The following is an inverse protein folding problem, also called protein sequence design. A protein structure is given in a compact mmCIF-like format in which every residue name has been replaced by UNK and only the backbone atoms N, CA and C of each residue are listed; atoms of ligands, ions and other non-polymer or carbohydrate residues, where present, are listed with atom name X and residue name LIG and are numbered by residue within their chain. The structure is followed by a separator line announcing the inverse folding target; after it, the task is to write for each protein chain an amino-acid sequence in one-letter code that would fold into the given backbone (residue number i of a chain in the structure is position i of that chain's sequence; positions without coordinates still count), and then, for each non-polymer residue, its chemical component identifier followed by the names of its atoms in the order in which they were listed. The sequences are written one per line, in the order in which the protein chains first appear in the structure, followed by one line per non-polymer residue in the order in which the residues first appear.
data_IF_854215064246
#
_entry.id   IF_854215064246
#
_cell.length_a   1.000
_cell.length_b   1.000
_cell.length_c   1.000
_cell.angle_alpha   90.00
_cell.angle_beta   90.00
_cell.angle_gamma   90.00
#
_symmetry.space_group_name_H-M   'P 1'
#
loop_
_entity.id
_entity.type
_entity.pdbx_description
1 polymer ?
#
# COMPACT_ATOMS: atom_id res chain seq x y z
N UNK A 1 57.14 -1.61 -35.27
CA UNK A 1 56.93 -1.59 -36.59
C UNK A 1 56.06 -0.87 -36.81
N UNK A 2 55.09 0.05 -37.95
CA UNK A 2 54.15 0.82 -37.87
C UNK A 2 53.48 1.33 -37.12
N UNK A 3 53.73 3.09 -36.71
CA UNK A 3 53.32 4.19 -37.53
C UNK A 3 51.92 4.11 -37.59
N UNK A 4 51.21 5.17 -37.49
CA UNK A 4 50.76 6.37 -37.65
C UNK A 4 49.19 6.44 -38.23
N UNK A 5 48.27 7.43 -38.02
CA UNK A 5 47.93 8.68 -38.32
C UNK A 5 47.06 9.39 -37.06
N UNK A 6 47.62 10.59 -36.70
CA UNK A 6 46.77 11.52 -36.30
C UNK A 6 46.02 12.27 -37.03
N UNK A 7 44.63 12.73 -36.99
CA UNK A 7 44.57 14.14 -38.26
C UNK A 7 43.36 14.72 -37.11
N UNK A 8 43.08 15.84 -36.88
CA UNK A 8 42.44 16.83 -36.40
C UNK A 8 42.43 18.33 -37.04
N UNK A 9 42.16 19.07 -38.11
CA UNK A 9 41.43 20.11 -36.65
C UNK A 9 39.83 20.66 -37.53
N UNK A 10 39.47 21.33 -36.90
CA UNK A 10 38.44 22.75 -37.05
C UNK A 10 37.10 22.81 -37.64
N UNK A 11 36.43 24.05 -37.50
CA UNK A 11 36.61 25.16 -36.14
C UNK A 11 35.33 26.58 -36.67
N UNK A 12 34.71 26.75 -35.97
CA UNK A 12 34.18 28.23 -35.86
C UNK A 12 32.47 27.67 -36.48
N UNK A 13 31.31 28.36 -36.14
CA UNK A 13 31.04 29.71 -36.11
C UNK A 13 29.83 30.36 -34.97
N UNK A 14 29.62 31.26 -34.25
CA UNK A 14 28.55 31.59 -33.51
C UNK A 14 27.76 32.59 -34.01
N UNK A 15 25.93 32.47 -33.83
CA UNK A 15 25.57 33.95 -33.88
C UNK A 15 24.42 33.97 -33.25
N UNK A 16 23.95 34.63 -31.96
CA UNK A 16 22.89 35.62 -31.64
C UNK A 16 21.53 35.16 -31.98
N UNK A 17 20.52 35.35 -30.56
CA UNK A 17 19.18 36.08 -30.09
C UNK A 17 18.58 36.66 -31.21
N UNK A 18 17.26 36.93 -31.36
CA UNK A 18 16.68 38.17 -31.24
C UNK A 18 15.10 37.83 -30.41
N UNK A 19 14.70 38.96 -30.42
CA UNK A 19 13.21 38.75 -28.97
C UNK A 19 12.25 40.28 -30.01
N UNK A 20 10.88 40.04 -29.81
CA UNK A 20 10.16 41.05 -29.68
C UNK A 20 8.59 40.61 -29.69
N UNK A 21 7.61 41.00 -28.96
CA UNK A 21 6.74 41.87 -28.86
C UNK A 21 5.09 41.98 -29.88
N UNK A 22 4.30 42.40 -30.10
CA UNK A 22 3.51 42.87 -28.78
C UNK A 22 2.30 42.82 -29.37
N UNK A 23 1.09 42.68 -28.09
CA UNK A 23 -0.45 43.38 -28.35
C UNK A 23 -1.40 43.12 -28.79
N UNK A 24 -3.04 43.40 -29.07
CA UNK A 24 -3.88 43.83 -27.70
C UNK A 24 -5.40 44.00 -27.58
N UNK A 25 -5.99 43.72 -26.88
CA UNK A 25 -7.49 44.85 -26.56
C UNK A 25 -8.42 44.43 -27.51
N UNK A 26 -9.63 44.11 -26.50
CA UNK A 26 -11.05 44.59 -26.41
C UNK A 26 -12.02 44.61 -27.29
N UNK A 27 -13.47 44.96 -27.73
CA UNK A 27 -14.14 44.60 -26.24
C UNK A 27 -15.90 44.43 -26.92
N UNK A 28 -17.06 44.05 -26.00
CA UNK A 28 -18.31 44.49 -25.56
C UNK A 28 -18.85 45.05 -26.44
N UNK A 29 -20.31 44.81 -26.82
CA UNK A 29 -21.79 45.36 -25.80
C UNK A 29 -22.96 44.52 -26.26
N UNK A 30 -23.97 44.46 -25.45
CA UNK A 30 -25.19 44.50 -25.72
C UNK A 30 -26.17 45.14 -26.62
N UNK A 31 -27.66 44.73 -27.23
CA UNK A 31 -29.20 44.81 -26.94
C UNK A 31 -29.82 44.11 -27.27
N UNK A 32 -31.35 44.24 -26.51
CA UNK A 32 -31.93 43.70 -26.26
C UNK A 32 -33.99 43.74 -27.16
N UNK A 33 -34.53 43.17 -26.38
CA UNK A 33 -36.28 43.37 -27.15
C UNK A 33 -36.79 42.55 -28.39
N UNK A 34 -37.69 41.44 -27.93
CA UNK A 34 -39.31 42.18 -27.16
C UNK A 34 -40.14 40.77 -27.10
N UNK A 35 -40.88 40.88 -26.61
CA UNK A 35 -42.10 39.30 -26.63
C UNK A 35 -42.78 39.74 -27.29
N UNK A 36 -44.46 39.32 -28.23
CA UNK A 36 -45.32 38.74 -27.89
C UNK A 36 -45.58 37.23 -28.75
N UNK A 37 -46.96 36.95 -28.23
CA UNK A 37 -47.48 35.45 -28.77
C UNK A 37 -49.41 35.71 -29.20
N UNK A 38 -49.77 35.05 -30.38
CA UNK A 38 -51.00 34.54 -30.01
C UNK A 38 -51.12 33.45 -30.97
N UNK A 39 -52.34 32.54 -30.73
CA UNK A 39 -53.18 31.18 -31.10
C UNK A 39 -54.10 31.71 -31.65
N UNK A 40 -55.10 30.50 -32.26
CA UNK A 40 -54.60 29.06 -32.98
C UNK A 40 -56.21 28.76 -34.37
N UNK A 41 -56.10 27.78 -34.68
CA UNK A 41 -57.13 27.20 -35.53
C UNK A 41 -57.40 25.64 -35.09
N UNK A 42 -58.58 24.95 -35.88
CA UNK A 42 -59.03 23.78 -35.70
C UNK A 42 -59.89 23.16 -36.62
N UNK A 43 -59.27 21.72 -36.41
CA UNK A 43 -60.64 21.09 -37.38
C UNK A 43 -60.13 19.58 -38.14
N UNK A 44 -60.81 18.64 -38.45
CA UNK A 44 -62.25 18.03 -37.65
C UNK A 44 -62.09 16.43 -37.19
N UNK A 45 -63.26 16.07 -36.37
CA UNK A 45 -63.58 15.09 -35.97
C UNK A 45 -64.68 14.44 -36.81
N UNK A 46 -64.91 12.99 -36.67
CA UNK A 46 -65.23 11.18 -35.93
C UNK A 46 -65.77 10.35 -37.21
N UNK A 47 -65.04 9.21 -37.06
CA UNK A 47 -65.93 8.42 -35.62
C UNK A 47 -65.50 7.39 -35.19
N UNK A 48 -65.67 6.58 -33.95
CA UNK A 48 -65.68 5.24 -32.98
C UNK A 48 -66.48 4.40 -33.45
N UNK A 49 -65.80 3.24 -33.56
CA UNK A 49 -66.60 1.98 -33.38
C UNK A 49 -65.15 1.26 -31.93
N UNK A 50 -66.28 0.53 -31.08
CA UNK A 50 -65.66 0.02 -29.71
C UNK A 50 -65.71 -1.55 -29.88
N UNK A 51 -64.93 -1.96 -29.30
CA UNK A 51 -65.23 -3.43 -27.98
C UNK A 51 -64.07 -4.20 -27.20
N UNK A 52 -63.78 -4.24 -26.12
CA UNK A 52 -64.00 -4.41 -24.93
C UNK A 52 -63.38 -4.60 -23.90
N UNK A 53 -63.15 -3.78 -22.34
CA UNK A 53 -62.32 -3.87 -21.47
C UNK A 53 -61.71 -4.99 -21.05
N UNK A 54 -60.71 -4.78 -20.55
CA UNK A 54 -59.93 -6.05 -18.57
C UNK A 54 -58.67 -5.02 -18.86
N UNK A 55 -58.41 -4.11 -18.30
CA UNK A 55 -57.24 -3.54 -17.62
C UNK A 55 -57.10 -3.64 -16.21
N UNK A 56 -56.08 -4.37 -15.61
CA UNK A 56 -55.84 -4.37 -14.22
C UNK A 56 -54.98 -2.90 -13.78
N UNK A 57 -55.70 -2.57 -12.98
CA UNK A 57 -55.04 -1.11 -12.04
C UNK A 57 -53.84 -0.87 -12.11
N UNK A 58 -53.30 0.27 -12.41
CA UNK A 58 -51.88 0.65 -12.30
C UNK A 58 -51.18 0.71 -10.30
N UNK A 59 -50.34 0.54 -10.02
CA UNK A 59 -49.27 0.10 -8.85
C UNK A 59 -49.04 1.19 -8.63
N UNK A 60 -49.66 1.53 -6.80
CA UNK A 60 -49.55 2.41 -6.26
C UNK A 60 -47.61 3.23 -6.11
N UNK A 61 -47.86 4.61 -6.18
CA UNK A 61 -45.95 4.87 -6.05
C UNK A 61 -45.95 4.78 -4.94
N UNK A 62 -44.30 4.14 -4.85
CA UNK A 62 -43.40 4.09 -3.98
C UNK A 62 -42.72 5.22 -3.56
N UNK A 63 -42.86 6.05 -2.41
CA UNK A 63 -41.40 6.87 -2.04
C UNK A 63 -40.55 6.49 -2.54
N UNK A 64 -39.21 7.30 -3.14
CA UNK A 64 -38.40 7.57 -3.92
C UNK A 64 -37.53 7.60 -2.33
N UNK A 65 -36.80 6.73 -1.17
CA UNK A 65 -35.83 7.43 -0.67
C UNK A 65 -34.62 7.78 -1.46
N UNK A 66 -34.02 8.84 -1.03
CA UNK A 66 -32.80 9.59 -2.08
C UNK A 66 -31.28 8.61 -1.32
N UNK A 67 -30.73 8.05 -2.22
CA UNK A 67 -29.53 7.47 -0.71
C UNK A 67 -28.66 8.43 -1.37
N UNK A 68 -28.35 9.31 -0.30
CA UNK A 68 -27.33 10.01 -0.14
C UNK A 68 -26.58 10.46 1.32
N UNK A 69 -26.51 9.46 1.93
CA UNK A 69 -25.87 8.82 3.01
C UNK A 69 -25.67 7.24 3.39
N UNK A 70 -24.31 7.14 3.51
CA UNK A 70 -23.86 5.54 3.81
C UNK A 70 -24.07 4.61 2.78
N UNK A 71 -23.35 4.72 1.63
CA UNK A 71 -22.71 3.60 0.68
C UNK A 71 -21.33 3.88 0.11
N UNK A 72 -20.08 3.12 0.89
CA UNK A 72 -19.09 3.26 -0.07
C UNK A 72 -17.51 2.70 0.84
N UNK A 73 -18.12 1.43 1.67
CA UNK A 73 -17.56 0.72 2.83
C UNK A 73 -16.69 -0.78 2.15
N UNK A 74 -17.17 -1.15 1.14
CA UNK A 74 -16.81 -2.17 0.80
C UNK A 74 -16.28 -1.66 -1.12
N UNK A 75 -15.78 -2.80 -1.81
CA UNK A 75 -15.47 -2.44 -3.20
C UNK A 75 -16.00 -3.64 -4.02
N UNK A 76 -16.31 -3.54 -5.55
CA UNK A 76 -16.54 -4.73 -5.89
C UNK A 76 -17.42 -5.63 -5.61
N UNK A 77 -17.25 -7.05 -5.99
CA UNK A 77 -17.94 -8.39 -5.68
C UNK A 77 -17.85 -8.09 -3.89
N UNK A 78 -16.92 -7.55 -3.13
CA UNK A 78 -17.03 -7.46 -2.26
C UNK A 78 -18.07 -7.12 -1.05
N UNK A 79 -18.40 -6.15 -1.82
CA UNK A 79 -19.66 -5.33 -1.60
C UNK A 79 -21.01 -6.16 -1.48
N UNK A 80 -21.40 -7.43 -2.10
CA UNK A 80 -22.00 -8.26 -2.59
C UNK A 80 -22.46 -9.05 -0.56
N UNK A 81 -23.00 -8.40 -0.10
CA UNK A 81 -23.75 -9.08 1.28
C UNK A 81 -24.57 -11.02 0.82
N UNK A 82 -23.63 -11.90 1.04
CA UNK A 82 -23.62 -12.86 1.45
C UNK A 82 -24.65 -13.06 2.38
N UNK A 83 -25.89 -13.31 2.02
CA UNK A 83 -26.49 -13.46 3.77
C UNK A 83 -26.27 -15.33 4.15
N UNK A 84 -25.09 -14.78 5.15
CA UNK A 84 -24.63 -15.58 5.93
C UNK A 84 -25.52 -17.10 7.08
N UNK A 85 -27.05 -17.05 6.01
CA UNK A 85 -27.70 -17.98 7.07
C UNK A 85 -28.07 -18.84 6.19
N UNK A 86 -27.47 -19.57 5.10
CA UNK A 86 -28.08 -20.48 4.50
C UNK A 86 -27.13 -21.29 3.56
N UNK A 87 -25.35 -21.22 4.25
CA UNK A 87 -24.94 -22.64 3.39
C UNK A 87 -24.05 -22.86 5.12
N UNK A 88 -23.90 -24.16 4.84
CA UNK A 88 -22.90 -24.60 6.32
C UNK A 88 -21.41 -24.55 6.09
N UNK A 89 -21.08 -23.87 5.52
CA UNK A 89 -19.36 -23.63 5.19
C UNK A 89 -18.41 -22.81 5.67
N UNK A 90 -18.54 -22.62 7.14
CA UNK A 90 -16.91 -22.37 7.54
C UNK A 90 -17.36 -22.88 9.10
N UNK A 91 -17.72 -24.34 9.89
CA UNK A 91 -17.41 -24.00 10.72
C UNK A 91 -16.02 -23.98 11.27
N UNK A 92 -15.53 -23.80 11.19
CA UNK A 92 -13.75 -24.46 11.28
C UNK A 92 -13.51 -22.86 11.36
N UNK A 93 -13.73 -21.70 11.01
CA UNK A 93 -13.27 -20.47 10.82
C UNK A 93 -13.11 -19.48 11.71
N UNK A 94 -11.73 -19.33 12.30
CA UNK A 94 -11.96 -17.69 13.35
C UNK A 94 -12.66 -16.96 13.20
N UNK A 95 -12.61 -15.78 13.73
CA UNK A 95 -13.51 -14.48 13.77
C UNK A 95 -12.64 -13.86 12.76
N UNK A 96 -13.37 -13.32 12.08
CA UNK A 96 -12.58 -11.94 11.07
C UNK A 96 -11.58 -11.31 11.55
N UNK A 97 -10.57 -10.77 10.65
CA UNK A 97 -9.66 -9.64 11.55
C UNK A 97 -9.43 -8.51 10.08
N UNK A 98 -9.70 -7.31 10.58
CA UNK A 98 -9.27 -6.01 9.90
C UNK A 98 -7.67 -5.95 10.15
N UNK A 99 -7.08 -5.77 8.58
CA UNK A 99 -6.23 -5.58 8.26
C UNK A 99 -5.69 -4.27 7.16
N UNK A 100 -5.36 -3.39 8.41
CA UNK A 100 -4.96 -1.77 7.48
C UNK A 100 -3.17 -1.72 6.44
N UNK A 101 -3.57 -1.34 5.30
CA UNK A 101 -2.24 -1.48 4.62
C UNK A 101 -2.20 -0.23 4.04
N UNK A 102 -0.87 0.82 4.42
CA UNK A 102 -0.76 1.91 3.71
C UNK A 102 0.44 1.95 2.94
N UNK A 103 0.17 2.66 1.45
CA UNK A 103 1.00 2.29 0.25
C UNK A 103 0.76 0.97 -0.41
N UNK A 104 -0.74 0.79 -0.46
CA UNK A 104 -1.11 -0.10 -0.69
C UNK A 104 -1.21 -0.78 -2.64
N UNK A 105 -0.69 0.64 -3.39
CA UNK A 105 -0.83 0.66 -4.67
C UNK A 105 1.07 0.10 -5.30
N UNK A 106 1.79 -0.23 -4.02
CA UNK A 106 3.40 -0.32 -4.57
C UNK A 106 3.60 -1.59 -4.55
N UNK A 107 4.74 -1.41 -5.08
CA UNK A 107 5.14 -2.84 -5.60
C UNK A 107 5.19 -4.13 -4.79
N UNK A 108 5.86 -3.55 -3.30
CA UNK A 108 5.51 -4.78 -2.07
C UNK A 108 4.24 -4.85 -1.50
N UNK A 109 3.30 -4.34 -1.59
CA UNK A 109 1.77 -4.40 -1.21
C UNK A 109 1.05 -5.46 -2.25
N UNK A 110 1.40 -4.99 -3.85
CA UNK A 110 0.89 -5.82 -4.58
C UNK A 110 1.53 -7.46 -4.74
N UNK A 111 2.76 -8.04 -3.65
CA UNK A 111 2.65 -9.00 -3.64
C UNK A 111 2.04 -9.92 -2.43
N UNK A 112 1.97 -8.84 -1.34
CA UNK A 112 1.64 -8.84 0.39
C UNK A 112 0.09 -8.99 0.58
N UNK A 113 -0.36 -8.26 -0.70
CA UNK A 113 -2.32 -8.74 -0.15
C UNK A 113 -2.74 -9.96 -0.38
N UNK A 114 -2.24 -10.71 -1.71
CA UNK A 114 -2.29 -11.92 -2.28
C UNK A 114 -2.03 -13.39 -1.32
N UNK A 115 -0.98 -12.55 -0.75
CA UNK A 115 -0.49 -13.67 0.26
C UNK A 115 -0.93 -13.67 1.78
N UNK A 116 -1.71 -12.63 2.02
CA UNK A 116 -2.51 -12.24 3.26
C UNK A 116 -3.81 -12.99 2.79
N UNK A 117 -4.53 -12.77 1.29
CA UNK A 117 -5.74 -13.02 0.78
C UNK A 117 -5.65 -15.11 1.07
N UNK A 118 -4.49 -15.41 0.79
CA UNK A 118 -4.44 -16.53 0.52
C UNK A 118 -4.43 -17.62 2.01
N UNK A 119 -4.13 -16.80 2.94
CA UNK A 119 -4.37 -17.43 4.27
C UNK A 119 -2.74 -17.88 4.87
N UNK A 120 -1.50 -17.71 3.81
CA UNK A 120 -0.65 -17.82 3.79
C UNK A 120 0.29 -17.26 5.13
N UNK A 121 -0.39 -16.16 5.32
CA UNK A 121 0.26 -14.98 6.64
C UNK A 121 -0.28 -15.67 8.19
N UNK A 122 -2.00 -15.72 8.04
CA UNK A 122 -2.38 -15.57 9.21
C UNK A 122 -2.84 -17.47 9.61
N UNK A 123 -2.75 -17.89 8.70
CA UNK A 123 -3.56 -19.54 8.38
C UNK A 123 -4.89 -19.82 7.81
N UNK A 124 -4.74 -20.98 6.82
CA UNK A 124 -6.02 -21.67 6.57
C UNK A 124 -7.50 -21.09 7.18
N UNK A 125 -7.37 -20.97 8.44
CA UNK A 125 -8.78 -21.04 8.97
C UNK A 125 -9.42 -19.45 9.39
N UNK A 126 -7.99 -18.33 8.81
CA UNK A 126 -8.57 -17.06 9.09
C UNK A 126 -8.94 -16.34 8.27
N UNK A 127 -10.13 -15.57 8.54
CA UNK A 127 -10.80 -14.75 7.31
C UNK A 127 -10.25 -13.45 7.57
N UNK A 128 -10.31 -12.72 6.67
CA UNK A 128 -10.03 -10.86 6.58
C UNK A 128 -10.50 -10.36 5.97
N UNK A 129 -10.59 -9.01 6.18
CA UNK A 129 -10.66 -7.62 5.87
C UNK A 129 -9.59 -6.89 5.10
N UNK A 130 -9.53 -6.67 3.91
CA UNK A 130 -8.54 -5.51 3.72
C UNK A 130 -8.86 -4.54 3.70
N UNK A 131 -8.22 -3.20 4.73
CA UNK A 131 -7.99 -1.77 4.38
C UNK A 131 -7.04 -1.13 3.72
N UNK A 132 -7.17 -0.83 2.31
CA UNK A 132 -6.20 -0.57 1.61
C UNK A 132 -5.90 0.85 1.41
N UNK A 133 -5.00 1.54 2.01
CA UNK A 133 -4.78 3.18 2.05
C UNK A 133 -3.89 3.19 1.14
N UNK A 134 -4.02 4.34 0.07
CA UNK A 134 -3.44 4.95 -1.16
C UNK A 134 -2.96 6.52 -1.01
N UNK A 135 -3.15 6.82 -2.03
CA UNK A 135 -2.20 8.46 -2.02
C UNK A 135 -2.95 8.73 -3.38
N UNK A 136 -4.04 10.38 -3.07
CA UNK A 136 -4.60 10.52 -4.31
C UNK A 136 -3.77 10.59 -5.78
N UNK A 137 -2.28 10.54 -5.89
CA UNK A 137 -1.68 10.26 -6.90
C UNK A 137 -1.55 8.88 -7.34
N UNK A 138 -2.05 7.61 -6.92
CA UNK A 138 -1.66 6.26 -6.79
C UNK A 138 -3.24 5.85 -6.99
N UNK A 139 -4.61 5.98 -6.99
CA UNK A 139 -5.94 6.03 -6.66
C UNK A 139 -6.46 5.08 -8.08
N UNK A 140 -5.67 5.30 -9.05
CA UNK A 140 -6.19 3.95 -10.24
C UNK A 140 -5.49 2.99 -10.02
N UNK A 141 -4.04 3.21 -9.32
CA UNK A 141 -3.48 1.87 -9.15
C UNK A 141 -3.78 1.12 -8.16
N UNK A 142 -4.67 1.89 -7.44
CA UNK A 142 -5.17 1.08 -5.62
C UNK A 142 -6.43 0.70 -6.41
N UNK A 143 -7.36 1.00 -7.48
CA UNK A 143 -8.44 0.37 -7.96
C UNK A 143 -8.22 -1.00 -8.95
N UNK A 144 -6.67 -0.85 -9.64
CA UNK A 144 -6.72 -1.44 -10.59
C UNK A 144 -5.92 -2.71 -9.42
N UNK A 145 -5.54 -2.64 -8.16
CA UNK A 145 -4.96 -3.98 -7.50
C UNK A 145 -5.92 -4.05 -6.47
N UNK A 146 -7.14 -3.47 -6.18
CA UNK A 146 -8.89 -3.84 -5.80
C UNK A 146 -9.11 -4.80 -7.02
N UNK A 147 -9.28 -4.78 -8.34
CA UNK A 147 -9.91 -5.60 -9.33
C UNK A 147 -8.72 -7.01 -9.09
N UNK A 148 -7.87 -6.71 -9.13
CA UNK A 148 -6.85 -8.07 -9.33
C UNK A 148 -7.23 -9.47 -8.10
N UNK A 149 -7.25 -8.48 -6.91
CA UNK A 149 -7.87 -9.07 -5.44
C UNK A 149 -9.14 -10.03 -5.99
N UNK A 150 -10.38 -9.34 -6.68
CA UNK A 150 -11.55 -9.83 -6.96
C UNK A 150 -11.63 -10.51 -7.50
N UNK A 151 -10.82 -10.44 -9.09
CA UNK A 151 -10.41 -11.74 -9.95
C UNK A 151 -9.62 -12.67 -9.43
N UNK A 152 -9.15 -12.83 -8.29
CA UNK A 152 -8.40 -14.14 -7.63
C UNK A 152 -8.97 -15.10 -6.86
N UNK A 153 -10.63 -14.58 -6.53
CA UNK A 153 -11.33 -15.78 -5.80
C UNK A 153 -11.29 -16.38 -4.58
N UNK A 154 -10.40 -14.93 -3.58
CA UNK A 154 -9.82 -16.21 -2.22
C UNK A 154 -10.92 -15.82 -1.29
N UNK A 155 -11.30 -17.36 -0.88
CA UNK A 155 -12.33 -17.79 0.04
C UNK A 155 -11.94 -16.71 1.47
N UNK A 156 -11.11 -16.68 2.03
CA UNK A 156 -10.43 -15.98 3.23
C UNK A 156 -10.59 -14.70 3.02
N UNK A 157 -10.83 -14.13 1.99
CA UNK A 157 -10.90 -12.35 1.62
C UNK A 157 -12.43 -12.14 1.41
N UNK A 158 -12.53 -11.67 2.70
CA UNK A 158 -14.66 -11.05 2.91
C UNK A 158 -14.48 -10.13 2.55
N UNK A 159 -13.53 -8.78 2.26
CA UNK A 159 -13.75 -7.38 2.74
C UNK A 159 -12.68 -6.76 2.01
N UNK A 160 -12.62 -6.18 0.90
CA UNK A 160 -11.74 -5.09 0.28
C UNK A 160 -12.67 -3.82 0.52
N UNK A 161 -11.44 -2.68 1.28
CA UNK A 161 -11.89 -1.61 1.63
C UNK A 161 -10.65 -0.50 0.60
N UNK A 162 -10.88 0.70 -0.08
CA UNK A 162 -9.78 1.44 -0.70
C UNK A 162 -9.99 3.03 -0.33
N UNK A 163 -9.24 3.27 -0.39
CA UNK A 163 -9.19 4.96 -0.11
C UNK A 163 -8.00 5.63 0.16
N UNK A 164 -7.96 6.86 0.31
CA UNK A 164 -6.76 8.16 0.84
C UNK A 164 -7.43 8.21 2.08
N UNK A 165 -7.63 8.29 2.79
CA UNK A 165 -8.48 8.77 4.39
C UNK A 165 -7.80 7.81 5.32
N UNK A 166 -7.06 8.40 5.80
CA UNK A 166 -6.04 7.32 7.34
C UNK A 166 -7.34 7.05 8.71
N UNK A 167 -8.31 7.88 9.05
CA UNK A 167 -9.17 7.45 9.72
C UNK A 167 -10.49 7.02 9.13
N UNK A 168 -10.52 6.48 7.98
CA UNK A 168 -11.48 5.70 7.37
C UNK A 168 -10.99 4.34 6.85
N UNK A 169 -9.79 4.23 6.63
CA UNK A 169 -9.06 3.12 6.47
C UNK A 169 -8.62 2.15 7.57
N UNK A 170 -8.28 3.25 8.95
CA UNK A 170 -7.37 2.23 10.08
C UNK A 170 -8.59 2.05 11.34
N UNK A 171 -9.99 2.63 10.48
CA UNK A 171 -11.24 1.80 11.75
C UNK A 171 -11.28 0.32 11.68
N UNK A 172 -11.41 0.01 13.14
CA UNK A 172 -11.28 -1.37 13.45
C UNK A 172 -10.21 -2.12 13.36
N UNK A 173 -9.23 -1.49 12.49
CA UNK A 173 -7.90 -2.46 12.59
C UNK A 173 -7.02 -3.07 13.54
N UNK A 174 -6.94 -4.32 13.44
CA UNK A 174 -6.32 -5.40 14.51
C UNK A 174 -4.28 -5.18 13.78
N UNK A 175 -4.59 -5.32 12.55
CA UNK A 175 -3.31 -5.03 12.17
C UNK A 175 -3.05 -3.65 11.10
N UNK A 176 -2.00 -3.48 11.27
CA UNK A 176 -1.67 -1.99 10.50
C UNK A 176 -0.42 -1.82 9.58
N UNK A 177 -0.41 -2.33 8.12
CA UNK A 177 1.23 -2.65 7.73
C UNK A 177 1.56 -1.28 6.86
N UNK A 178 2.11 -0.30 7.52
CA UNK A 178 2.43 0.65 7.49
C UNK A 178 3.69 0.86 6.01
N UNK A 179 3.11 0.62 5.18
CA UNK A 179 4.28 -0.21 3.75
C UNK A 179 5.20 1.66 3.33
N UNK A 180 3.89 2.57 3.09
CA UNK A 180 3.78 3.99 2.48
C UNK A 180 5.06 4.83 3.23
N UNK A 181 5.67 5.20 2.55
CA UNK A 181 7.08 6.22 2.45
C UNK A 181 7.37 6.88 1.27
N UNK A 182 7.38 8.40 1.46
CA UNK A 182 8.20 9.09 0.27
C UNK A 182 9.42 8.45 0.20
N UNK A 183 9.51 8.36 -1.12
CA UNK A 183 11.19 8.09 -1.68
C UNK A 183 11.86 9.25 -1.62
N UNK A 184 13.18 8.90 -1.43
CA UNK A 184 14.28 9.90 -1.78
C UNK A 184 14.49 10.62 -2.67
N UNK A 185 13.41 11.51 -3.10
CA UNK A 185 13.79 12.33 -4.07
C UNK A 185 15.66 13.35 -4.77
N UNK A 186 15.78 13.28 -6.09
CA UNK A 186 16.98 13.71 -6.35
C UNK A 186 17.26 14.96 -5.58
N UNK A 187 18.69 15.55 -5.09
CA UNK A 187 19.35 16.30 -4.50
C UNK A 187 18.20 16.25 -2.98
N UNK A 188 17.89 15.56 -2.91
CA UNK A 188 17.05 15.61 -0.79
C UNK A 188 18.14 15.24 0.14
N UNK A 189 17.93 15.80 0.76
CA UNK A 189 18.72 15.81 2.41
C UNK A 189 17.81 14.69 2.86
N UNK A 190 19.34 14.09 3.78
CA UNK A 190 18.28 13.22 4.55
C UNK A 190 17.64 13.98 5.92
N UNK A 191 17.29 15.11 6.38
CA UNK A 191 16.83 15.62 7.47
C UNK A 191 15.51 16.20 6.75
N UNK A 192 15.11 16.29 5.46
CA UNK A 192 13.97 16.86 4.85
C UNK A 192 13.06 15.29 4.61
N UNK A 193 13.82 14.32 3.81
CA UNK A 193 13.53 12.97 4.22
C UNK A 193 12.49 12.85 5.49
N UNK A 194 13.30 13.12 6.76
CA UNK A 194 12.93 12.47 7.82
C UNK A 194 11.82 13.40 8.11
N UNK A 195 11.42 14.79 8.01
CA UNK A 195 10.78 15.68 8.12
C UNK A 195 9.10 15.45 7.56
N UNK A 196 9.42 14.96 6.24
CA UNK A 196 8.35 14.62 5.32
C UNK A 196 7.61 13.37 5.87
N UNK A 197 8.56 12.28 6.11
CA UNK A 197 7.79 11.06 6.24
C UNK A 197 7.62 10.67 7.84
N UNK A 198 8.21 11.97 8.68
CA UNK A 198 7.78 12.11 9.84
C UNK A 198 6.46 12.94 10.45
N UNK A 199 5.65 13.29 9.16
CA UNK A 199 4.80 14.12 9.10
C UNK A 199 3.60 13.21 9.17
N UNK A 200 3.92 12.41 7.91
CA UNK A 200 2.83 11.25 6.90
C UNK A 200 2.59 10.24 8.48
N UNK A 201 3.46 9.70 9.47
CA UNK A 201 3.49 8.69 9.90
C UNK A 201 2.79 9.20 11.59
N UNK A 202 2.92 10.77 11.74
CA UNK A 202 2.78 11.14 13.08
C UNK A 202 0.47 11.17 12.62
N UNK A 203 0.73 11.64 11.43
CA UNK A 203 -1.03 11.70 11.30
C UNK A 203 -1.11 10.19 10.82
N UNK A 204 -0.58 9.28 10.35
CA UNK A 204 -1.18 8.03 10.52
C UNK A 204 -0.99 7.14 11.93
N UNK A 205 -0.71 7.84 12.89
CA UNK A 205 -0.47 7.72 14.34
C UNK A 205 -1.62 8.11 14.49
N UNK A 206 -2.06 9.46 15.14
CA UNK A 206 -3.18 9.77 15.46
C UNK A 206 -4.39 9.09 14.78
N UNK A 207 -4.46 8.78 13.73
CA UNK A 207 -5.27 8.00 12.56
C UNK A 207 -5.85 6.50 13.56
N UNK A 208 -4.12 5.92 13.60
CA UNK A 208 -4.51 4.64 14.58
C UNK A 208 -4.89 5.00 16.04
N UNK A 209 -4.38 5.99 16.40
CA UNK A 209 -5.46 6.03 17.92
C UNK A 209 -6.77 6.73 17.94
N UNK A 210 -7.10 7.31 17.18
CA UNK A 210 -8.56 7.14 17.09
C UNK A 210 -9.46 6.43 17.00
N UNK A 211 -9.51 5.52 15.61
CA UNK A 211 -10.04 4.71 15.27
C UNK A 211 -9.74 3.22 15.53
N UNK A 212 -8.53 2.97 14.96
CA UNK A 212 -8.41 1.43 15.16
C UNK A 212 -8.42 0.53 16.74
N UNK A 213 -8.26 -0.62 16.42
CA UNK A 213 -8.43 -1.61 17.88
C UNK A 213 -7.30 -0.92 19.19
N UNK A 214 -7.71 -0.89 20.04
CA UNK A 214 -6.91 -0.55 20.86
C UNK A 214 -5.71 -1.32 21.44
N UNK A 215 -5.73 -3.01 20.87
CA UNK A 215 -4.89 -3.32 20.88
C UNK A 215 -4.16 -4.24 19.05
N UNK A 216 -4.02 -2.95 18.17
CA UNK A 216 -3.64 -2.97 17.10
C UNK A 216 -2.20 -3.12 16.69
N UNK A 217 -2.15 -4.06 16.41
CA UNK A 217 -0.63 -4.52 15.84
C UNK A 217 -0.03 -3.87 14.45
N UNK A 218 1.12 -3.12 14.50
CA UNK A 218 1.81 -1.59 13.57
C UNK A 218 3.32 -2.07 13.36
N UNK A 219 3.26 -2.58 12.23
CA UNK A 219 4.50 -2.99 11.20
C UNK A 219 4.69 -2.17 10.46
N UNK A 220 5.64 -1.32 10.98
CA UNK A 220 6.85 -0.56 10.08
C UNK A 220 6.87 -0.27 9.26
N UNK A 221 6.83 -0.30 7.74
CA UNK A 221 8.35 -0.90 6.54
C UNK A 221 8.62 0.53 5.90
N UNK A 222 7.91 1.79 5.60
CA UNK A 222 8.06 2.96 5.26
C UNK A 222 9.13 3.61 5.66
N UNK A 223 10.13 3.77 5.02
CA UNK A 223 11.60 4.31 6.00
C UNK A 223 11.70 6.09 5.79
N UNK A 224 12.64 6.15 7.04
CA UNK A 224 13.22 5.36 7.44
C UNK A 224 12.31 4.73 8.77
N UNK A 225 12.37 3.47 9.01
CA UNK A 225 11.15 2.22 9.56
C UNK A 225 11.47 2.50 11.34
N UNK A 226 12.35 2.80 12.02
CA UNK A 226 12.98 2.66 13.63
C UNK A 226 12.45 4.51 13.79
N UNK A 227 12.43 5.66 13.16
CA UNK A 227 12.12 6.75 13.20
C UNK A 227 10.57 6.97 13.20
N UNK A 228 10.19 6.71 12.03
CA UNK A 228 8.64 6.80 11.74
C UNK A 228 7.66 5.66 12.89
N UNK A 229 8.17 4.88 12.81
CA UNK A 229 7.66 3.77 14.20
C UNK A 229 8.00 4.69 15.90
N UNK A 230 8.86 5.51 16.00
CA UNK A 230 8.57 6.22 17.25
C UNK A 230 7.69 7.53 17.20
N UNK A 231 7.66 7.78 15.74
CA UNK A 231 7.11 9.35 15.85
C UNK A 231 5.55 8.51 15.72
N UNK A 232 5.10 7.43 15.04
CA UNK A 232 3.35 6.78 14.86
C UNK A 232 3.26 6.44 16.02
N UNK A 233 3.85 6.16 17.19
CA UNK A 233 3.78 5.48 18.29
C UNK A 233 3.51 6.64 19.72
N UNK A 234 4.52 8.13 19.22
CA UNK A 234 4.31 8.77 20.20
C UNK A 234 2.95 9.57 19.82
N UNK A 235 2.13 9.60 18.38
CA UNK A 235 0.90 10.20 18.20
C UNK A 235 0.17 9.40 18.36
N UNK A 236 0.09 8.12 19.36
CA UNK A 236 -0.58 7.32 19.73
C UNK A 236 -0.65 6.58 21.07
N UNK A 237 -1.01 7.81 22.06
CA UNK A 237 -0.56 7.00 23.22
C UNK A 237 -1.87 6.08 24.18
N UNK A 238 -2.97 5.80 23.38
CA UNK A 238 -4.04 4.71 23.73
C UNK A 238 -3.61 3.57 23.05
N UNK A 239 -2.46 3.47 22.09
CA UNK A 239 -1.79 2.30 21.63
C UNK A 239 -0.83 1.84 22.77
N UNK A 240 -0.93 0.37 22.94
CA UNK A 240 0.47 -0.01 23.83
C UNK A 240 1.81 0.13 22.76
N UNK A 241 2.79 1.55 23.43
CA UNK A 241 4.46 1.27 22.85
C UNK A 241 4.84 0.10 22.19
N UNK A 242 4.88 -1.48 23.10
CA UNK A 242 4.84 -2.18 22.23
C UNK A 242 4.33 -3.21 21.11
N UNK A 243 3.42 -2.58 20.79
CA UNK A 243 2.86 -3.48 19.65
C UNK A 243 2.97 -2.41 18.19
N UNK A 244 4.30 -1.63 18.72
CA UNK A 244 5.13 -1.25 16.97
C UNK A 244 6.37 -1.50 16.62
N UNK A 245 6.40 -1.98 15.14
CA UNK A 245 7.24 -2.86 15.31
C UNK A 245 8.10 -1.69 14.14
N UNK A 246 9.33 -1.53 14.12
CA UNK A 246 9.80 -1.37 12.57
C UNK A 246 10.61 -2.68 11.84
N UNK A 247 10.74 -3.20 10.97
CA UNK A 247 10.95 -4.12 10.37
C UNK A 247 12.73 -4.58 9.98
N UNK A 248 12.98 -4.85 10.83
CA UNK A 248 14.40 -5.56 10.33
C UNK A 248 14.40 -7.21 9.73
N UNK A 249 13.53 -7.67 9.69
CA UNK A 249 13.64 -8.93 9.10
C UNK A 249 13.76 -9.57 7.95
N UNK A 250 14.34 -8.11 7.02
CA UNK A 250 14.80 -8.31 5.76
C UNK A 250 16.38 -9.00 5.87
N UNK A 251 16.97 -7.88 6.92
CA UNK A 251 18.09 -7.45 7.09
C UNK A 251 18.85 -9.14 7.79
N UNK A 252 17.45 -9.94 8.79
CA UNK A 252 17.76 -10.76 9.49
C UNK A 252 17.54 -12.31 8.71
N UNK A 253 17.66 -12.40 7.27
CA UNK A 253 17.00 -13.23 6.87
C UNK A 253 17.96 -13.27 5.32
N UNK A 254 18.46 -11.85 5.63
CA UNK A 254 19.63 -11.92 4.77
C UNK A 254 21.03 -12.03 5.17
N UNK A 255 20.95 -12.04 6.58
CA UNK A 255 22.41 -12.46 7.33
C UNK A 255 22.05 -14.17 7.55
N UNK A 256 20.73 -14.62 7.63
CA UNK A 256 20.91 -16.23 7.80
C UNK A 256 21.71 -16.77 6.15
N UNK A 257 20.83 -15.97 5.54
CA UNK A 257 21.51 -16.78 4.09
C UNK A 257 22.66 -16.55 3.60
N UNK A 258 23.87 -15.67 4.21
CA UNK A 258 24.80 -14.90 4.19
C UNK A 258 25.86 -16.10 5.16
N UNK A 259 25.21 -16.10 6.41
CA UNK A 259 25.97 -17.32 7.48
C UNK A 259 25.96 -18.84 6.61
N UNK A 260 24.80 -19.24 6.14
CA UNK A 260 24.30 -20.51 5.51
C UNK A 260 25.27 -20.98 4.42
N UNK A 261 25.64 -19.89 3.81
CA UNK A 261 26.39 -19.61 2.08
C UNK A 261 27.62 -19.76 2.61
N UNK A 262 28.49 -19.34 3.24
CA UNK A 262 29.76 -19.43 4.45
C UNK A 262 30.16 -20.38 4.77
N UNK A 263 29.35 -21.42 5.86
CA UNK A 263 29.19 -22.70 6.38
C UNK A 263 28.82 -23.56 5.45
N UNK A 264 28.54 -23.23 3.93
CA UNK A 264 28.66 -24.64 3.64
C UNK A 264 27.56 -25.27 3.69
N UNK A 265 26.22 -24.96 4.27
CA UNK A 265 24.73 -25.47 4.67
C UNK A 265 23.66 -24.69 4.14
N UNK A 266 22.25 -25.46 4.28
CA UNK A 266 21.28 -24.77 3.91
C UNK A 266 20.48 -23.49 4.99
N UNK A 267 19.86 -22.91 4.67
CA UNK A 267 19.38 -21.48 5.21
C UNK A 267 18.61 -22.25 6.55
N UNK A 268 17.98 -22.94 6.60
CA UNK A 268 17.35 -23.89 7.61
C UNK A 268 18.02 -23.82 9.03
N UNK A 269 19.47 -24.60 8.68
CA UNK A 269 20.40 -24.77 9.80
C UNK A 269 21.29 -23.59 10.58
N UNK A 270 20.40 -22.15 10.23
CA UNK A 270 21.05 -20.96 10.74
C UNK A 270 19.43 -20.68 11.77
N UNK A 271 20.18 -20.45 13.11
CA UNK A 271 19.04 -20.51 14.22
C UNK A 271 19.89 -18.80 14.78
N UNK A 272 18.62 -18.44 15.91
CA UNK A 272 19.47 -17.37 16.73
C UNK A 272 20.19 -15.91 16.11
N UNK A 273 20.39 -15.34 15.11
CA UNK A 273 20.18 -14.64 13.93
C UNK A 273 19.38 -13.36 14.71
N UNK A 274 20.14 -12.08 14.87
CA UNK A 274 19.45 -11.35 15.85
C UNK A 274 20.32 -9.80 14.95
N UNK A 275 19.34 -8.94 14.46
CA UNK A 275 19.58 -7.31 14.25
C UNK A 275 19.45 -6.70 15.22
N UNK A 276 20.92 -5.96 15.46
CA UNK A 276 20.27 -4.81 16.57
C UNK A 276 20.22 -3.28 15.57
N UNK A 277 20.35 -1.90 16.18
CA UNK A 277 20.23 -0.85 15.86
C UNK A 277 19.15 -0.53 15.09
N UNK A 278 19.58 0.12 13.96
CA UNK A 278 18.46 0.86 13.17
C UNK A 278 18.34 0.50 11.80
N UNK A 279 17.37 1.02 10.84
CA UNK A 279 17.52 -0.26 9.80
C UNK A 279 18.31 0.76 8.53
N UNK A 280 19.66 0.22 8.56
CA UNK A 280 20.32 1.16 7.92
C UNK A 280 21.86 0.84 7.89
N UNK A 281 23.34 1.57 7.37
CA UNK A 281 24.26 1.06 7.73
C UNK A 281 24.98 0.93 8.99
N UNK A 282 24.08 1.37 9.60
CA UNK A 282 24.59 1.14 11.48
C UNK A 282 24.05 0.04 12.26
N UNK A 283 23.43 -1.06 11.06
CA UNK A 283 22.73 -2.11 11.87
C UNK A 283 23.62 -3.18 12.05
N UNK A 284 23.43 -3.68 13.24
CA UNK A 284 24.88 -5.01 13.55
C UNK A 284 24.06 -6.41 13.69
N UNK A 285 24.39 -6.98 12.55
CA UNK A 285 24.16 -8.36 12.37
C UNK A 285 24.69 -9.20 13.27
N UNK A 286 24.03 -9.70 14.53
CA UNK A 286 24.79 -10.46 15.62
C UNK A 286 25.57 -11.89 15.06
N UNK A 287 26.26 -12.12 14.59
CA UNK A 287 27.06 -13.40 14.65
C UNK A 287 27.38 -14.30 15.81
N UNK A 288 27.39 -13.22 16.97
CA UNK A 288 28.17 -14.08 18.43
C UNK A 288 26.90 -14.81 18.80
N UNK A 289 25.98 -14.32 18.95
CA UNK A 289 24.80 -15.23 19.61
C UNK A 289 24.16 -16.00 18.15
N UNK A 290 24.20 -15.90 17.02
CA UNK A 290 23.56 -16.85 16.05
C UNK A 290 24.36 -17.91 16.15
N UNK A 291 23.31 -18.92 15.23
CA UNK A 291 23.90 -20.40 15.53
C UNK A 291 23.61 -21.13 14.74
N UNK A 292 24.41 -22.57 14.32
CA UNK A 292 24.46 -23.30 12.88
C UNK A 292 24.40 -24.91 13.00
N UNK A 293 23.48 -25.22 13.02
CA UNK A 293 23.09 -26.90 13.26
C UNK A 293 23.41 -26.69 14.92
N UNK A 294 22.65 -25.57 15.35
CA UNK A 294 22.77 -25.31 17.23
C UNK A 294 24.26 -25.42 17.76
N UNK A 295 25.12 -25.13 16.98
CA UNK A 295 26.53 -24.92 17.72
C UNK A 295 26.32 -23.08 17.35
N UNK A 296 27.68 -22.52 17.96
CA UNK A 296 27.90 -20.95 17.61
C UNK A 296 28.39 -20.44 16.61
N UNK A 297 28.11 -20.02 15.75
CA UNK A 297 28.61 -19.32 14.44
C UNK A 297 30.45 -19.22 14.40
N UNK A 298 30.39 -19.18 15.64
CA UNK A 298 32.39 -19.00 15.60
C UNK A 298 32.79 -20.58 15.61
N UNK A 299 32.06 -20.81 16.20
CA UNK A 299 32.21 -22.76 15.92
C UNK A 299 32.68 -23.71 14.94
N UNK A 300 32.04 -23.27 13.74
CA UNK A 300 31.68 -23.40 12.26
C UNK A 300 32.66 -22.58 11.45
N UNK A 301 32.41 -21.13 11.42
CA UNK A 301 32.83 -20.11 10.98
C UNK A 301 34.05 -19.80 11.23
N UNK A 302 35.34 -20.55 10.98
CA UNK A 302 36.92 -20.18 11.49
C UNK A 302 37.70 -18.52 10.77
N UNK A 303 36.86 -18.36 10.34
CA UNK A 303 37.26 -16.77 9.48
C UNK A 303 37.11 -15.74 10.03
N UNK A 304 37.17 -15.76 11.73
CA UNK A 304 37.12 -14.47 12.22
C UNK A 304 36.63 -12.75 11.54
N UNK A 305 38.04 -12.72 10.58
CA UNK A 305 37.75 -11.54 9.69
C UNK A 305 36.67 -11.06 8.72
N UNK A 306 36.20 -12.58 8.12
CA UNK A 306 34.60 -12.31 7.64
C UNK A 306 34.01 -12.02 8.29
N UNK A 307 33.87 -12.47 9.50
CA UNK A 307 32.78 -12.68 10.38
C UNK A 307 32.28 -10.98 11.21
N UNK A 308 34.10 -10.40 11.45
CA UNK A 308 33.75 -9.10 11.72
C UNK A 308 33.70 -7.81 11.07
N UNK A 309 34.46 -8.19 9.34
CA UNK A 309 34.53 -7.14 8.37
C UNK A 309 33.28 -7.33 7.31
N UNK A 310 33.63 -8.99 6.80
CA UNK A 310 33.12 -8.91 5.34
C UNK A 310 31.50 -9.17 5.74
N UNK A 311 31.02 -9.91 7.09
CA UNK A 311 29.82 -10.43 6.92
C UNK A 311 28.46 -9.16 6.52
N UNK A 312 29.23 -8.33 7.98
CA UNK A 312 28.11 -6.95 8.49
C UNK A 312 28.39 -6.11 7.13
N UNK A 313 29.59 -6.03 6.29
CA UNK A 313 29.16 -5.24 4.65
C UNK A 313 28.18 -6.11 3.52
N UNK A 314 28.32 -6.94 3.71
CA UNK A 314 27.70 -8.02 2.30
C UNK A 314 26.76 -7.67 2.69
N UNK A 315 25.88 -7.91 4.18
CA UNK A 315 24.37 -7.80 3.93
C UNK A 315 24.20 -6.09 3.90
N UNK A 316 24.93 -5.45 4.40
CA UNK A 316 24.85 -4.39 3.65
C UNK A 316 24.84 -3.95 2.40
N UNK A 317 25.89 -3.88 1.77
CA UNK A 317 25.33 -3.87 0.56
C UNK A 317 24.24 -4.72 -0.52
N UNK A 318 23.98 -5.71 -0.12
CA UNK A 318 22.93 -6.49 -0.91
C UNK A 318 21.71 -5.72 -0.33
N UNK A 319 21.87 -4.36 0.29
CA UNK A 319 20.65 -3.37 0.32
C UNK A 319 20.25 -2.81 -1.04
N UNK A 320 21.25 -3.14 -2.21
CA UNK A 320 20.92 -2.09 -3.85
C UNK A 320 20.39 -3.48 -4.40
N UNK A 321 20.19 -4.54 -4.02
CA UNK A 321 19.30 -5.44 -5.36
C UNK A 321 18.05 -5.83 -4.91
N UNK A 322 17.35 -5.26 -5.40
CA UNK A 322 16.08 -6.25 -5.67
C UNK A 322 14.80 -5.88 -4.40
N UNK A 323 13.77 -4.98 -4.88
CA UNK A 323 12.34 -4.66 -4.60
C UNK A 323 11.85 -5.96 -4.52
N UNK A 324 12.18 -7.25 -5.35
CA UNK A 324 11.51 -8.47 -5.12
C UNK A 324 11.72 -9.00 -3.71
N UNK A 325 13.01 -8.87 -3.40
CA UNK A 325 13.50 -8.91 -1.92
C UNK A 325 11.99 -8.41 -0.83
N UNK A 326 12.13 -8.26 0.30
CA UNK A 326 11.26 -7.58 1.49
C UNK A 326 9.73 -8.31 0.67
N UNK A 327 9.39 -8.55 -0.13
CA UNK A 327 8.04 -9.45 -0.53
C UNK A 327 7.74 -10.50 0.63
N UNK A 328 8.66 -11.30 0.81
CA UNK A 328 8.16 -12.79 1.69
C UNK A 328 8.69 -12.38 3.20
N UNK A 329 8.56 -11.13 3.58
CA UNK A 329 9.38 -11.16 4.73
C UNK A 329 8.26 -10.60 5.59
N UNK A 330 7.65 -9.23 5.54
CA UNK A 330 6.07 -9.40 6.52
C UNK A 330 5.75 -10.05 6.70
N UNK A 331 5.62 -11.45 6.07
CA UNK A 331 4.62 -12.49 6.47
C UNK A 331 5.12 -13.41 7.79
N UNK A 332 6.53 -13.52 7.42
CA UNK A 332 7.06 -14.09 8.81
C UNK A 332 7.35 -12.94 10.24
N UNK A 333 6.65 -11.80 10.12
CA UNK A 333 6.84 -11.20 11.38
C UNK A 333 5.57 -11.41 12.16
N UNK A 334 3.88 -11.14 10.77
CA UNK A 334 3.05 -11.48 11.51
C UNK A 334 2.80 -12.64 12.75
N UNK A 335 3.45 -14.20 11.52
CA UNK A 335 2.97 -15.04 12.27
C UNK A 335 3.46 -15.21 13.96
N UNK A 336 4.47 -14.26 14.45
CA UNK A 336 5.53 -13.93 15.92
C UNK A 336 5.02 -13.23 16.63
N UNK A 337 3.34 -12.57 16.42
CA UNK A 337 3.52 -11.37 17.04
C UNK A 337 2.03 -10.85 17.74
#
# INVERSE_FOLDING_TARGET
MAVVAQLSPSSYTETTRLSSSQLSLSSTHLSSLRRRAFRPIIGPRNPTISCSVNQVQAPVAVEQDDPKSKTNDCYGVFCLTYDLKAEEETKSWKKMVNIAVSGAAGMIANHLLFKLAAGEVLGPDQPIALKLLGSERSLQALEGVAMELEDSLFPLLREVKIGINPYELFEDAEWALLIGAKPRGPGMERAGLLDINGQIFAEQGKALNAVASRNVKVIVVGNPCNTNALICLKNAPSIPAKNFHALTRLDENRAKCQLALKAGVFYDKVSNMTIWGNHSTTQVPDFLNARINGLPVKEIIKDHKWLEEGFTETIQKVRLVDNFTLILFVMNCIVFL
#
